data_IF_275885500717
#
_entry.id   IF_275885500717
#
_cell.length_a   1.000
_cell.length_b   1.000
_cell.length_c   1.000
_cell.angle_alpha   90.00
_cell.angle_beta   90.00
_cell.angle_gamma   90.00
#
_symmetry.space_group_name_H-M   'P 1'
#
loop_
_entity.id
_entity.type
_entity.pdbx_description
1 polymer ?
#
# COMPACT_ATOMS: atom_id res chain seq x y z
N UNK A 1 14.84 21.54 2.26
CA UNK A 1 13.90 22.10 3.49
C UNK A 1 12.67 22.29 2.19
N UNK A 2 11.68 21.87 2.58
CA UNK A 2 10.46 21.12 2.15
C UNK A 2 9.79 19.92 3.09
N UNK A 3 9.41 20.43 4.59
CA UNK A 3 9.20 19.63 5.09
C UNK A 3 8.27 20.22 6.41
N UNK A 4 8.15 21.04 6.45
CA UNK A 4 7.46 22.33 7.57
C UNK A 4 5.66 22.14 6.81
N UNK A 5 4.96 21.84 6.12
CA UNK A 5 3.55 22.55 5.49
C UNK A 5 2.63 21.65 5.99
N UNK A 6 2.86 20.44 6.06
CA UNK A 6 2.18 19.08 6.64
C UNK A 6 1.06 19.43 8.00
N UNK A 7 1.85 19.87 9.18
CA UNK A 7 1.21 19.71 9.77
C UNK A 7 0.28 20.42 10.30
N UNK A 8 -0.05 21.45 9.93
CA UNK A 8 -1.22 22.51 10.11
C UNK A 8 -2.68 22.49 9.37
N UNK A 9 -2.96 21.44 8.84
CA UNK A 9 -3.94 21.31 8.02
C UNK A 9 -4.65 19.93 8.62
N UNK A 10 -4.16 19.20 9.05
CA UNK A 10 -4.59 17.92 10.06
C UNK A 10 -6.11 18.81 11.62
N UNK A 11 -5.35 19.88 12.04
CA UNK A 11 -6.45 20.18 12.77
C UNK A 11 -7.86 21.08 12.24
N UNK A 12 -7.68 21.29 10.97
CA UNK A 12 -8.38 22.24 10.23
C UNK A 12 -10.12 21.03 9.65
N UNK A 13 -9.53 19.98 9.22
CA UNK A 13 -9.85 19.29 8.74
C UNK A 13 -10.53 18.16 9.09
N UNK A 14 -10.67 17.84 10.41
CA UNK A 14 -11.22 16.98 11.48
C UNK A 14 -12.70 17.07 11.63
N UNK A 15 -13.63 18.21 11.28
CA UNK A 15 -14.98 18.17 11.54
C UNK A 15 -15.73 17.75 10.65
N UNK A 16 -15.29 17.90 9.11
CA UNK A 16 -16.55 17.36 7.85
C UNK A 16 -16.48 15.97 7.66
N UNK A 17 -14.82 15.49 7.89
CA UNK A 17 -14.59 14.42 6.80
C UNK A 17 -14.75 12.88 8.41
N UNK A 18 -14.63 14.01 9.08
CA UNK A 18 -14.51 12.23 10.63
C UNK A 18 -16.23 11.86 10.42
N UNK A 19 -16.84 12.57 10.01
CA UNK A 19 -18.73 11.95 9.97
C UNK A 19 -18.75 11.36 8.69
N UNK A 20 -18.45 11.62 7.84
CA UNK A 20 -18.25 10.65 6.19
C UNK A 20 -17.47 9.04 6.64
N UNK A 21 -16.71 9.09 7.28
CA UNK A 21 -15.13 8.28 7.71
C UNK A 21 -15.42 7.04 8.49
N UNK A 22 -15.71 7.87 9.89
CA UNK A 22 -16.23 6.98 10.67
C UNK A 22 -16.90 5.73 10.35
N UNK A 23 -18.20 5.68 9.80
CA UNK A 23 -18.64 5.04 9.18
C UNK A 23 -18.26 3.76 8.03
N UNK A 24 -17.29 4.07 7.88
CA UNK A 24 -16.95 3.01 6.50
C UNK A 24 -16.00 2.20 7.32
N UNK A 25 -15.65 1.81 8.79
CA UNK A 25 -14.61 0.78 9.33
C UNK A 25 -15.27 -0.47 8.28
N UNK A 26 -14.53 -1.54 7.53
CA UNK A 26 -14.51 -2.88 7.13
C UNK A 26 -14.43 -2.72 8.14
N UNK A 27 -15.44 -3.11 8.88
CA UNK A 27 -15.69 -4.00 10.06
C UNK A 27 -16.42 -5.18 9.72
N UNK A 28 -16.21 -6.28 9.41
CA UNK A 28 -16.78 -7.60 9.97
C UNK A 28 -18.02 -8.22 9.94
N UNK A 29 -19.15 -7.02 9.15
CA UNK A 29 -20.57 -7.91 8.94
C UNK A 29 -21.35 -7.43 8.06
N UNK A 30 -20.70 -7.90 6.80
CA UNK A 30 -21.08 -7.83 5.31
C UNK A 30 -21.14 -9.49 4.83
N UNK A 31 -22.84 -9.59 4.61
CA UNK A 31 -22.81 -11.15 4.31
C UNK A 31 -21.91 -11.41 2.70
N UNK A 32 -20.87 -11.70 2.32
CA UNK A 32 -20.63 -12.22 1.35
C UNK A 32 -21.10 -12.35 0.09
N UNK A 33 -22.32 -12.59 0.40
CA UNK A 33 -23.56 -12.90 -1.15
C UNK A 33 -24.01 -10.95 -1.09
N UNK A 34 -24.09 -10.36 -0.59
CA UNK A 34 -24.54 -8.57 -0.46
C UNK A 34 -22.90 -7.99 -1.49
N UNK A 35 -21.94 -8.45 -0.97
CA UNK A 35 -21.37 -7.54 -1.69
C UNK A 35 -20.95 -8.26 -3.27
N UNK A 36 -21.30 -9.69 -3.95
CA UNK A 36 -21.22 -9.65 -4.93
C UNK A 36 -22.00 -9.28 -5.79
N UNK A 37 -23.17 -8.63 -5.39
CA UNK A 37 -24.30 -8.13 -6.30
C UNK A 37 -23.72 -6.61 -6.09
N UNK A 38 -23.20 -5.78 -5.71
CA UNK A 38 -22.73 -4.92 -5.69
C UNK A 38 -22.24 -4.01 -7.20
N UNK A 39 -22.34 -3.33 -7.75
CA UNK A 39 -22.41 -2.29 -8.76
C UNK A 39 -20.92 -2.23 -8.96
N UNK A 40 -20.03 -2.04 -8.04
CA UNK A 40 -18.55 -1.69 -7.78
C UNK A 40 -17.64 -3.05 -7.50
N UNK A 41 -18.23 -4.16 -7.21
CA UNK A 41 -17.50 -5.51 -7.65
C UNK A 41 -17.28 -5.92 -8.79
N UNK A 42 -18.36 -5.63 -9.58
CA UNK A 42 -18.48 -6.01 -10.71
C UNK A 42 -17.62 -5.22 -11.55
N UNK A 43 -17.26 -4.12 -11.51
CA UNK A 43 -16.83 -3.30 -12.10
C UNK A 43 -14.97 -3.68 -11.86
N UNK A 44 -14.57 -3.51 -10.55
CA UNK A 44 -13.74 -4.61 -9.71
C UNK A 44 -13.31 -5.28 -10.45
N UNK A 45 -14.22 -6.25 -10.55
CA UNK A 45 -13.77 -8.06 -11.38
C UNK A 45 -13.58 -7.83 -13.16
N UNK A 46 -13.99 -6.97 -13.48
CA UNK A 46 -13.59 -6.32 -14.60
C UNK A 46 -12.90 -5.86 -15.12
N UNK A 47 -12.46 -5.05 -14.32
CA UNK A 47 -10.98 -3.71 -14.62
C UNK A 47 -10.00 -4.83 -14.54
N UNK A 48 -10.03 -5.73 -13.09
CA UNK A 48 -8.80 -6.75 -12.78
C UNK A 48 -8.95 -7.71 -14.05
N UNK A 49 -10.09 -8.19 -14.33
CA UNK A 49 -9.32 -9.08 -15.59
C UNK A 49 -8.94 -8.58 -17.19
N UNK A 50 -9.45 -7.58 -17.41
CA UNK A 50 -8.66 -6.33 -18.25
C UNK A 50 -7.00 -6.50 -17.82
N UNK A 51 -6.71 -5.92 -16.83
CA UNK A 51 -5.39 -5.50 -16.23
C UNK A 51 -4.83 -7.32 -16.11
N UNK A 52 -5.22 -7.80 -15.84
CA UNK A 52 -4.73 -9.65 -15.80
C UNK A 52 -4.77 -9.89 -17.75
N UNK A 53 -5.20 -9.32 -18.26
CA UNK A 53 -4.83 -9.95 -19.73
C UNK A 53 -3.86 -9.10 -20.54
N UNK A 54 -3.36 -7.90 -20.22
CA UNK A 54 -2.39 -6.99 -20.80
C UNK A 54 -0.93 -7.77 -21.10
N UNK A 55 -0.73 -7.72 -22.30
CA UNK A 55 1.14 -8.69 -22.34
C UNK A 55 2.02 -7.51 -22.29
N UNK A 56 1.74 -5.98 -22.21
CA UNK A 56 2.57 -5.39 -22.38
C UNK A 56 2.76 -3.98 -21.17
N UNK A 57 3.66 -3.84 -20.45
CA UNK A 57 3.94 -3.27 -18.91
C UNK A 57 3.61 -1.68 -19.18
N UNK A 58 3.70 -1.13 -20.07
CA UNK A 58 3.73 0.42 -20.95
C UNK A 58 1.80 0.43 -21.34
N UNK A 59 1.56 -0.67 -21.69
CA UNK A 59 -0.63 -0.78 -21.95
C UNK A 59 -0.77 -1.04 -20.21
N UNK A 60 -0.39 -1.30 -19.14
CA UNK A 60 -0.80 -1.31 -18.37
C UNK A 60 -0.79 -0.17 -17.61
N UNK A 61 0.20 0.70 -17.55
CA UNK A 61 0.58 2.02 -17.18
C UNK A 61 -1.03 2.76 -17.85
N UNK A 62 -0.82 2.90 -18.96
CA UNK A 62 -1.81 3.88 -19.95
C UNK A 62 -3.29 3.26 -19.47
N UNK A 63 -3.23 1.75 -19.46
CA UNK A 63 -4.55 1.82 -18.80
C UNK A 63 -5.29 1.94 -17.59
N UNK A 64 -3.81 2.25 -16.53
CA UNK A 64 -3.93 2.44 -15.03
C UNK A 64 -4.22 4.17 -14.80
N UNK A 65 -3.71 4.85 -15.75
CA UNK A 65 -3.65 6.22 -15.58
C UNK A 65 -5.13 6.20 -16.04
N UNK A 66 -5.96 5.85 -17.24
CA UNK A 66 -6.96 6.24 -17.93
C UNK A 66 -8.06 5.97 -17.41
N UNK A 67 -8.13 4.32 -16.87
CA UNK A 67 -9.14 4.02 -16.59
C UNK A 67 -9.17 3.51 -14.95
N UNK A 68 -8.40 3.97 -14.19
CA UNK A 68 -8.56 4.07 -12.19
C UNK A 68 -8.03 5.39 -11.96
N UNK A 69 -7.31 6.05 -12.43
CA UNK A 69 -6.74 7.40 -11.69
C UNK A 69 -7.33 9.18 -12.65
N UNK A 70 -7.65 8.68 -14.06
CA UNK A 70 -8.14 9.55 -14.35
C UNK A 70 -9.68 10.22 -13.89
N UNK A 71 -10.61 8.77 -14.15
CA UNK A 71 -12.16 8.72 -13.42
C UNK A 71 -12.11 8.99 -11.70
N UNK A 72 -11.03 8.46 -11.50
CA UNK A 72 -11.49 9.57 -9.58
C UNK A 72 -11.02 10.20 -9.53
N UNK A 73 -9.88 11.42 -9.84
CA UNK A 73 -9.57 12.31 -10.38
C UNK A 73 -11.38 13.21 -10.60
N UNK A 74 -11.24 13.31 -11.74
CA UNK A 74 -12.81 13.36 -12.22
C UNK A 74 -13.65 13.67 -11.29
N UNK A 75 -14.37 12.76 -10.42
CA UNK A 75 -15.26 11.91 -9.37
C UNK A 75 -14.54 13.31 -8.04
N UNK A 76 -13.38 13.17 -7.95
CA UNK A 76 -12.94 14.51 -6.85
C UNK A 76 -13.22 15.43 -7.63
N UNK A 77 -13.44 15.59 -8.53
CA UNK A 77 -13.31 17.78 -8.62
C UNK A 77 -15.06 17.26 -8.97
N UNK A 78 -15.75 17.06 -9.41
CA UNK A 78 -17.22 16.48 -9.26
C UNK A 78 -17.99 16.64 -7.91
N UNK A 79 -17.35 15.97 -7.11
CA UNK A 79 -17.93 15.87 -5.41
C UNK A 79 -17.49 16.90 -4.87
N UNK A 80 -16.84 17.64 -5.29
CA UNK A 80 -16.37 19.42 -4.29
C UNK A 80 -17.22 20.00 -5.22
N UNK A 81 -17.97 19.92 -6.29
CA UNK A 81 -18.85 21.57 -6.70
C UNK A 81 -20.52 20.73 -6.43
N UNK A 82 -20.32 19.25 -6.71
CA UNK A 82 -21.90 18.88 -6.10
C UNK A 82 -22.06 17.84 -5.40
N UNK A 83 -22.72 17.88 -4.03
CA UNK A 83 -22.71 16.92 -3.23
C UNK A 83 -23.80 15.64 -3.58
N UNK A 84 -24.27 15.40 -4.53
CA UNK A 84 -25.59 14.94 -5.18
C UNK A 84 -24.77 14.07 -6.38
N UNK A 85 -24.12 13.76 -6.77
CA UNK A 85 -23.44 13.28 -7.71
C UNK A 85 -23.25 11.62 -7.34
N UNK A 86 -23.95 11.05 -7.96
CA UNK A 86 -23.70 8.91 -7.94
C UNK A 86 -22.26 9.14 -7.91
N UNK A 87 -21.55 8.36 -6.47
CA UNK A 87 -19.77 8.05 -6.36
C UNK A 87 -20.35 7.15 -8.04
N UNK A 88 -18.91 7.19 -8.45
CA UNK A 88 -18.37 6.53 -9.71
C UNK A 88 -18.02 5.17 -8.95
N UNK A 89 -18.07 3.66 -9.31
CA UNK A 89 -17.86 2.81 -8.72
C UNK A 89 -16.12 2.30 -8.67
N UNK A 90 -15.23 3.24 -9.52
CA UNK A 90 -13.92 3.54 -8.92
C UNK A 90 -13.22 4.01 -7.74
N UNK A 91 -14.60 4.55 -7.24
CA UNK A 91 -13.95 5.69 -5.47
C UNK A 91 -14.21 4.41 -4.72
N UNK A 92 -14.95 3.30 -4.54
CA UNK A 92 -14.75 2.51 -3.51
C UNK A 92 -13.91 1.43 -3.97
N UNK A 93 -13.52 1.19 -5.19
CA UNK A 93 -12.38 -0.14 -5.66
C UNK A 93 -11.26 0.61 -5.70
N UNK A 94 -11.11 1.59 -5.22
CA UNK A 94 -9.87 2.69 -5.98
C UNK A 94 -8.37 1.65 -5.35
N UNK A 95 -7.94 1.18 -3.86
CA UNK A 95 -6.99 0.89 -3.32
C UNK A 95 -6.93 -0.52 -3.80
N UNK A 96 -7.79 -1.44 -4.16
CA UNK A 96 -8.39 -2.78 -4.21
C UNK A 96 -7.55 -2.81 -6.02
N UNK A 97 -8.09 -1.90 -6.35
CA UNK A 97 -7.47 -1.87 -7.73
C UNK A 97 -6.17 -1.29 -8.08
N UNK A 98 -5.46 -0.37 -7.56
CA UNK A 98 -3.98 0.21 -7.75
C UNK A 98 -3.65 -1.14 -6.82
N UNK A 99 -3.93 -1.85 -5.79
CA UNK A 99 -3.41 -3.35 -5.16
C UNK A 99 -3.11 -4.27 -6.22
N UNK A 100 -4.31 -4.74 -7.03
CA UNK A 100 -3.98 -5.49 -8.23
C UNK A 100 -3.25 -5.18 -9.53
N UNK A 101 -3.15 -4.12 -9.95
CA UNK A 101 -2.16 -3.34 -10.88
C UNK A 101 -0.71 -3.80 -10.21
N UNK A 102 -0.50 -3.16 -9.04
CA UNK A 102 1.22 -3.03 -8.74
C UNK A 102 1.59 -4.87 -8.56
N UNK A 103 0.90 -6.00 -7.96
CA UNK A 103 0.85 -7.05 -8.02
C UNK A 103 1.60 -7.69 -9.51
N UNK A 104 0.50 -7.05 -10.43
CA UNK A 104 0.44 -7.49 -11.97
C UNK A 104 1.93 -6.92 -12.11
N UNK A 105 2.07 -6.01 -11.86
CA UNK A 105 3.51 -5.38 -12.24
C UNK A 105 4.72 -6.05 -11.46
N UNK A 106 4.53 -6.70 -10.38
CA UNK A 106 5.63 -6.83 -9.57
C UNK A 106 5.59 -8.99 -9.90
N UNK A 107 4.73 -9.30 -10.13
CA UNK A 107 4.52 -11.08 -10.20
C UNK A 107 5.02 -11.03 -11.48
N UNK A 108 4.37 -10.81 -12.92
CA UNK A 108 4.05 -11.04 -14.14
C UNK A 108 5.63 -10.52 -15.22
N UNK A 109 4.99 -8.96 -14.61
CA UNK A 109 6.62 -8.10 -15.54
C UNK A 109 7.68 -7.79 -14.58
N UNK A 110 7.66 -8.34 -13.85
CA UNK A 110 8.40 -8.07 -12.43
C UNK A 110 9.12 -6.55 -12.44
N UNK A 111 8.65 -5.77 -12.81
CA UNK A 111 8.55 -4.07 -12.60
C UNK A 111 8.45 -3.93 -11.27
N UNK A 112 9.25 -3.84 -10.63
CA UNK A 112 9.37 -2.66 -9.22
C UNK A 112 9.32 -1.27 -9.14
N UNK A 113 9.82 -0.92 -10.36
CA UNK A 113 10.16 0.76 -10.23
C UNK A 113 8.21 1.06 -10.52
N UNK A 114 7.79 0.31 -11.14
CA UNK A 114 5.95 0.87 -11.56
C UNK A 114 5.39 0.23 -10.40
N UNK A 115 5.58 -0.10 -9.38
CA UNK A 115 5.18 -0.66 -8.42
C UNK A 115 4.94 0.55 -7.56
N UNK A 116 6.74 1.14 -7.62
CA UNK A 116 7.07 2.47 -6.58
C UNK A 116 6.33 3.99 -7.30
N UNK A 117 6.46 3.48 -8.79
CA UNK A 117 5.46 5.03 -9.29
C UNK A 117 4.28 4.93 -8.94
N UNK A 118 3.44 3.87 -8.72
CA UNK A 118 2.03 3.71 -8.66
C UNK A 118 1.97 4.34 -7.04
N UNK A 119 2.88 3.81 -6.27
CA UNK A 119 2.54 4.25 -5.12
C UNK A 119 3.17 5.35 -4.34
N UNK A 120 4.14 6.26 -5.28
CA UNK A 120 4.01 7.66 -5.12
C UNK A 120 2.80 8.51 -6.12
N UNK A 121 2.47 7.86 -7.37
CA UNK A 121 0.98 8.83 -7.86
C UNK A 121 -0.07 8.58 -6.99
N UNK A 122 -0.36 7.74 -6.21
CA UNK A 122 -1.30 8.13 -5.11
C UNK A 122 -0.96 9.15 -4.31
N UNK A 123 -0.17 8.82 -3.67
CA UNK A 123 0.32 10.71 -2.50
C UNK A 123 0.34 11.79 -3.29
N UNK A 124 1.02 11.98 -4.34
CA UNK A 124 1.01 13.16 -5.15
C UNK A 124 -0.20 13.49 -5.80
N UNK A 125 -1.37 12.89 -5.73
CA UNK A 125 -2.56 13.13 -6.12
C UNK A 125 -3.42 13.82 -5.30
N UNK A 126 -3.27 13.75 -4.22
CA UNK A 126 -4.29 14.93 -3.18
C UNK A 126 -3.49 13.80 -1.72
N UNK A 127 -4.57 14.31 -0.91
CA UNK A 127 -4.87 13.81 0.71
C UNK A 127 -6.24 12.90 0.60
N UNK A 128 -6.72 13.03 -0.61
CA UNK A 128 -7.77 12.20 -0.82
C UNK A 128 -7.59 10.86 -1.08
N UNK A 129 -6.39 11.18 -2.12
CA UNK A 129 -5.92 9.99 -3.15
C UNK A 129 -5.37 8.68 -1.83
N UNK A 130 -4.44 9.62 -0.84
CA UNK A 130 -3.74 8.86 0.01
C UNK A 130 -4.70 8.21 0.92
N UNK A 131 -5.54 8.61 1.44
CA UNK A 131 -6.68 8.32 2.58
C UNK A 131 -7.04 7.40 1.61
N UNK A 132 -7.81 7.29 0.20
CA UNK A 132 -8.54 6.21 -0.43
C UNK A 132 -7.99 5.14 -0.95
N UNK A 133 -6.49 5.50 -1.25
CA UNK A 133 -5.43 4.45 -2.13
C UNK A 133 -4.38 3.43 -1.28
N UNK A 134 -4.10 4.39 -0.20
CA UNK A 134 -2.62 3.59 0.46
C UNK A 134 -3.21 2.66 1.87
N UNK A 135 -4.13 1.50 1.38
CA UNK A 135 -4.79 0.94 2.24
C UNK A 135 -3.01 0.01 2.73
N UNK A 136 -3.46 -1.01 3.60
CA UNK A 136 -2.44 -1.83 4.41
C UNK A 136 -1.94 -2.71 3.04
N UNK A 137 -2.60 -3.23 2.22
CA UNK A 137 -2.47 -4.34 1.02
C UNK A 137 -1.51 -3.68 0.52
N UNK A 138 -1.80 -2.21 -0.30
CA UNK A 138 -1.31 -1.12 -1.44
C UNK A 138 0.12 -1.11 -0.44
N UNK A 139 0.66 -0.89 0.66
CA UNK A 139 2.19 -0.70 1.62
C UNK A 139 2.58 -2.27 1.79
N UNK A 140 1.83 -3.46 1.98
CA UNK A 140 2.11 -4.44 1.92
C UNK A 140 2.55 -5.42 -0.20
N UNK A 141 2.42 -4.61 -0.76
CA UNK A 141 3.09 -5.01 -2.20
C UNK A 141 4.25 -3.41 -2.11
N UNK A 142 4.35 -2.98 -2.05
CA UNK A 142 5.67 -1.68 -1.79
C UNK A 142 6.82 -2.43 -1.14
N UNK A 143 6.51 -3.08 0.36
CA UNK A 143 7.01 -3.18 1.03
C UNK A 143 7.80 -4.40 0.41
N UNK A 144 6.98 -5.71 -0.19
CA UNK A 144 7.57 -6.65 -0.97
C UNK A 144 8.36 -6.53 -2.74
N UNK A 145 8.16 -5.44 -3.03
CA UNK A 145 8.71 -4.57 -4.18
C UNK A 145 10.04 -4.12 -3.65
N UNK A 146 9.92 -3.47 -2.51
CA UNK A 146 11.55 -2.97 -2.29
C UNK A 146 12.21 -3.95 -2.11
N UNK A 147 11.66 -4.65 -0.89
CA UNK A 147 12.92 -6.20 -1.00
C UNK A 147 13.31 -6.96 -1.85
N UNK A 148 12.49 -7.39 -2.99
CA UNK A 148 12.38 -8.08 -4.11
C UNK A 148 13.59 -7.26 -5.19
N UNK A 149 13.26 -6.42 -5.04
CA UNK A 149 13.88 -5.32 -6.07
C UNK A 149 15.49 -4.65 -5.64
N UNK A 150 15.23 -4.78 -4.43
CA UNK A 150 17.40 -3.49 -4.19
C UNK A 150 17.35 -4.39 -2.91
N UNK A 151 16.62 -4.99 -1.79
CA UNK A 151 17.24 -5.21 -0.69
C UNK A 151 17.14 -4.03 0.29
N UNK A 152 16.58 -3.14 -0.07
CA UNK A 152 16.85 -1.81 0.37
C UNK A 152 16.16 -1.55 2.16
N UNK A 153 16.99 -2.26 3.11
CA UNK A 153 15.81 -2.24 4.80
C UNK A 153 15.69 -0.45 4.96
N UNK A 154 16.65 0.26 4.46
CA UNK A 154 16.14 1.35 4.70
C UNK A 154 14.67 1.88 4.34
N UNK A 155 14.38 1.51 3.54
CA UNK A 155 13.21 2.34 2.65
C UNK A 155 12.11 1.10 3.39
N UNK A 156 12.52 0.26 3.47
CA UNK A 156 11.46 -1.05 4.49
C UNK A 156 11.05 -0.16 5.61
N UNK A 157 12.22 0.15 6.87
CA UNK A 157 11.79 0.76 7.71
C UNK A 157 11.52 2.07 7.60
N UNK A 158 11.48 2.49 6.57
CA UNK A 158 10.70 4.00 6.47
C UNK A 158 8.77 3.95 5.91
N UNK A 159 8.79 2.98 5.48
CA UNK A 159 7.48 2.79 5.20
C UNK A 159 6.64 2.02 6.11
N UNK A 160 7.28 1.69 7.03
CA UNK A 160 6.38 0.63 8.56
C UNK A 160 6.18 1.70 9.53
N UNK A 161 7.31 2.80 9.27
CA UNK A 161 7.14 4.04 10.46
C UNK A 161 5.98 4.81 9.79
N UNK A 162 6.39 5.04 8.27
CA UNK A 162 5.06 5.73 7.76
C UNK A 162 3.65 5.15 8.23
N UNK A 163 3.23 3.94 8.08
CA UNK A 163 2.38 3.41 7.65
C UNK A 163 1.87 3.54 9.79
N UNK A 164 2.45 3.39 10.90
CA UNK A 164 2.64 3.79 12.14
C UNK A 164 2.26 5.00 12.27
N UNK A 165 2.63 6.20 11.28
CA UNK A 165 2.41 7.54 11.41
C UNK A 165 1.11 7.95 10.98
N UNK A 166 0.68 7.15 9.65
CA UNK A 166 -0.48 7.50 9.25
C UNK A 166 -1.93 6.77 9.71
N UNK A 167 -1.82 5.49 10.52
CA UNK A 167 -2.37 4.90 11.10
C UNK A 167 -2.92 3.64 10.22
N UNK A 168 -2.27 3.55 9.25
CA UNK A 168 -2.13 1.85 8.43
C UNK A 168 -2.18 1.62 9.05
N UNK A 169 -2.81 -0.01 9.19
CA UNK A 169 -3.25 -1.21 10.05
C UNK A 169 -2.01 -1.89 9.70
N UNK A 170 -1.08 -2.40 10.25
CA UNK A 170 -0.05 -3.39 9.89
C UNK A 170 -0.26 -4.88 10.52
N UNK A 171 -0.85 -5.63 9.09
CA UNK A 171 -1.44 -6.79 9.09
C UNK A 171 -0.55 -7.95 9.44
N UNK A 172 -1.26 -9.16 9.93
CA UNK A 172 -0.52 -10.16 9.60
C UNK A 172 0.11 -10.62 8.06
N UNK A 173 -0.20 -9.99 7.30
CA UNK A 173 0.56 -9.86 5.78
C UNK A 173 1.73 -9.63 6.14
N UNK A 174 1.63 -8.17 6.65
CA UNK A 174 2.86 -6.97 6.98
C UNK A 174 4.30 -8.18 8.05
N UNK A 175 3.53 -8.91 8.91
CA UNK A 175 4.41 -9.32 9.84
C UNK A 175 4.89 -10.93 8.98
N UNK A 176 4.26 -11.41 7.82
CA UNK A 176 5.01 -12.26 7.29
C UNK A 176 6.02 -11.70 6.02
N UNK A 177 5.57 -10.89 5.53
CA UNK A 177 6.90 -10.12 5.22
C UNK A 177 7.64 -9.97 5.54
N UNK A 178 7.55 -8.97 6.99
CA UNK A 178 8.89 -8.82 7.86
C UNK A 178 9.71 -10.41 8.30
N UNK A 179 9.02 -11.30 8.66
CA UNK A 179 9.39 -12.67 8.70
C UNK A 179 10.21 -13.14 7.48
N UNK A 180 10.03 -13.28 6.44
CA UNK A 180 10.68 -13.49 5.47
C UNK A 180 12.07 -12.43 4.99
N UNK A 181 12.02 -11.22 5.07
CA UNK A 181 13.38 -10.33 5.22
C UNK A 181 14.23 -10.70 6.34
N UNK A 182 13.82 -10.97 7.34
CA UNK A 182 14.31 -11.22 8.68
C UNK A 182 15.14 -12.55 8.31
N UNK A 183 14.66 -13.67 7.79
CA UNK A 183 15.45 -14.94 7.08
C UNK A 183 16.19 -15.27 5.67
N UNK A 184 15.87 -13.78 5.58
CA UNK A 184 16.71 -13.76 3.89
C UNK A 184 17.98 -13.14 4.00
N UNK A 185 18.00 -12.05 5.66
CA UNK A 185 18.61 -11.39 5.69
C UNK A 185 19.95 -12.29 6.51
N UNK A 186 19.58 -12.97 7.55
CA UNK A 186 20.36 -14.22 7.97
C UNK A 186 20.76 -15.50 7.21
N UNK A 187 20.03 -15.98 6.21
CA UNK A 187 20.54 -16.56 5.12
C UNK A 187 21.83 -15.94 4.59
N UNK A 188 21.87 -14.84 4.13
CA UNK A 188 22.63 -13.75 3.30
C UNK A 188 24.29 -13.75 4.72
N UNK A 189 23.47 -12.89 5.31
CA UNK A 189 24.79 -13.03 6.61
C UNK A 189 25.77 -14.22 6.99
N UNK A 190 24.76 -15.39 7.34
CA UNK A 190 25.47 -16.89 6.86
C UNK A 190 26.40 -16.87 5.65
N UNK A 191 25.86 -17.22 4.82
CA UNK A 191 26.59 -17.48 3.30
C UNK A 191 27.66 -16.37 3.63
N UNK A 192 27.99 -15.34 4.00
CA UNK A 192 28.84 -14.10 4.19
C UNK A 192 30.24 -14.81 5.11
N UNK A 193 29.68 -15.04 6.06
CA UNK A 193 30.39 -15.57 6.95
C UNK A 193 31.31 -17.16 6.59
N UNK A 194 30.27 -17.63 5.87
CA UNK A 194 31.46 -18.98 5.24
C UNK A 194 32.16 -18.56 4.15
N UNK A 195 31.88 -17.48 2.94
CA UNK A 195 33.05 -17.23 2.16
C UNK A 195 33.80 -16.43 2.45
N UNK A 196 34.36 -16.21 4.03
CA UNK A 196 35.33 -15.51 4.34
C UNK A 196 35.81 -13.91 4.59
N UNK A 197 34.51 -13.76 3.71
CA UNK A 197 34.52 -11.79 3.17
C UNK A 197 34.48 -10.91 3.87
N UNK A 198 35.99 -10.73 4.80
CA UNK A 198 36.05 -9.77 6.15
C UNK A 198 35.50 -8.84 5.67
N UNK A 199 35.68 -8.21 4.30
CA UNK A 199 35.13 -6.92 4.49
C UNK A 199 33.67 -6.61 4.19
N UNK A 200 32.70 -6.17 4.85
CA UNK A 200 31.88 -5.32 5.20
C UNK A 200 30.73 -4.58 6.49
N UNK A 201 30.92 -3.66 6.98
CA UNK A 201 30.82 -2.80 7.66
C UNK A 201 29.63 -3.61 8.60
N UNK A 202 29.76 -2.88 9.96
CA UNK A 202 29.43 -3.09 11.30
C UNK A 202 27.73 -2.97 11.38
N UNK A 203 27.01 -2.75 10.02
CA UNK A 203 25.76 -1.91 10.38
C UNK A 203 24.98 -2.81 10.19
N UNK A 204 24.79 -3.85 9.85
CA UNK A 204 24.06 -4.59 9.20
C UNK A 204 23.21 -5.57 10.81
N UNK A 205 24.17 -5.81 11.73
CA UNK A 205 23.79 -6.42 13.31
C UNK A 205 22.78 -4.60 13.70
N UNK A 206 23.10 -3.45 13.66
CA UNK A 206 22.07 -2.92 13.62
C UNK A 206 20.47 -2.33 13.01
N UNK A 207 20.85 -3.25 11.87
CA UNK A 207 19.60 -3.24 10.82
C UNK A 207 18.77 -4.61 11.67
N UNK A 208 19.66 -5.09 11.68
CA UNK A 208 18.47 -6.80 11.97
C UNK A 208 17.66 -6.35 13.17
N UNK A 209 18.75 -5.91 13.75
CA UNK A 209 18.16 -5.40 15.51
C UNK A 209 17.30 -4.57 15.44
N UNK A 210 16.93 -3.69 14.74
CA UNK A 210 15.83 -2.64 14.77
C UNK A 210 14.77 -3.00 13.87
N UNK A 211 14.68 -3.96 12.87
CA UNK A 211 13.40 -5.05 12.37
C UNK A 211 13.09 -5.72 13.39
N UNK A 212 13.80 -6.61 14.02
CA UNK A 212 13.28 -7.30 15.49
C UNK A 212 12.72 -7.15 16.42
N UNK A 213 13.07 -5.46 16.66
CA UNK A 213 12.33 -4.82 17.69
C UNK A 213 10.65 -4.32 16.84
N UNK A 214 10.99 -3.94 15.41
CA UNK A 214 9.56 -3.16 14.60
C UNK A 214 8.91 -4.45 14.85
N UNK A 215 9.39 -5.91 14.31
CA UNK A 215 8.59 -7.02 14.41
C UNK A 215 8.20 -7.59 15.41
N UNK A 216 8.72 -7.16 16.55
CA UNK A 216 8.07 -7.85 18.03
C UNK A 216 6.47 -6.97 18.39
N UNK A 217 7.17 -5.46 17.75
CA UNK A 217 5.77 -4.21 18.25
C UNK A 217 4.54 -4.32 17.12
N UNK A 218 4.89 -4.86 16.10
CA UNK A 218 3.90 -5.24 15.01
C UNK A 218 3.13 -6.58 15.35
N UNK A 219 3.58 -7.45 16.05
CA UNK A 219 3.32 -9.01 16.51
C UNK A 219 2.52 -8.87 17.85
N UNK A 220 2.59 -7.62 18.85
CA UNK A 220 1.95 -7.58 19.74
C UNK A 220 0.69 -6.55 19.03
N UNK A 221 0.32 -5.97 18.33
CA UNK A 221 -0.47 -4.90 17.31
C UNK A 221 -1.57 -6.14 16.65
N UNK A 222 -0.81 -6.76 15.96
CA UNK A 222 -2.12 -8.32 15.43
C UNK A 222 -2.62 -9.06 16.73
N UNK A 223 -1.51 -9.07 17.68
CA UNK A 223 -2.18 -10.43 18.83
C UNK A 223 -3.79 -10.04 19.47
N UNK A 224 -3.70 -8.13 19.90
CA UNK A 224 -5.06 -7.36 20.35
C UNK A 224 -5.99 -7.02 19.42
N UNK A 225 -5.19 -7.65 17.86
CA UNK A 225 -6.61 -7.34 16.87
C UNK A 225 -7.88 -8.94 17.19
N UNK A 226 -7.16 -9.51 17.76
CA UNK A 226 -7.74 -10.79 17.78
C UNK A 226 -8.86 -10.99 19.13
N UNK A 227 -9.32 -10.16 19.90
CA UNK A 227 -9.37 -10.33 21.58
C UNK A 227 -10.75 -9.51 21.23
#
# INVERSE_FOLDING_TARGET
MHFSTYIHLSNIINSSVSNLYQNRSFSKDINQNDVKDSEWYSYYKKTEEIMSNIEIDMELHEFIEKSIFEPFKKQLLESKINKGVQEHPVFQSYSLLLRKAMEIFRLEFRDYVSVITIFERIKSYGPESFVMGCSSDVYNEVLTARWEGWYDLFEIENLLKEMKMNCIIRTKKTLEILEKIIQDLQNIHFQKQLANDVFLSNNNGTCLERLNIIYKEISEEVSKENI
#
